data_IF_005276509343
#
_entry.id   IF_005276509343
#
_cell.length_a   1.000
_cell.length_b   1.000
_cell.length_c   1.000
_cell.angle_alpha   90.00
_cell.angle_beta   90.00
_cell.angle_gamma   90.00
#
_symmetry.space_group_name_H-M   'P 1'
#
loop_
_entity.id
_entity.type
_entity.pdbx_description
1 polymer ?
#
# COMPACT_ATOMS: atom_id res chain seq x y z
N UNK A 1 -37.79 -63.15 -35.97
CA UNK A 1 -38.43 -61.92 -35.36
C UNK A 1 -37.25 -60.57 -35.68
N UNK A 2 -37.01 -59.70 -36.31
CA UNK A 2 -36.26 -58.69 -35.83
C UNK A 2 -36.15 -57.92 -35.18
N UNK A 3 -35.20 -57.63 -34.50
CA UNK A 3 -34.83 -56.24 -33.26
C UNK A 3 -34.90 -55.09 -34.19
N UNK A 4 -35.94 -54.49 -33.57
CA UNK A 4 -36.03 -52.77 -34.52
C UNK A 4 -34.17 -52.55 -34.05
N UNK A 5 -33.92 -51.80 -34.97
CA UNK A 5 -32.50 -51.05 -34.53
C UNK A 5 -32.82 -49.56 -34.50
N UNK A 6 -32.69 -49.00 -33.26
CA UNK A 6 -32.70 -47.82 -32.47
C UNK A 6 -32.15 -46.43 -33.30
N UNK A 7 -32.45 -46.05 -34.35
CA UNK A 7 -31.22 -45.22 -34.76
C UNK A 7 -31.20 -43.60 -33.70
N UNK A 8 -29.90 -44.10 -32.87
CA UNK A 8 -29.22 -42.77 -32.06
C UNK A 8 -29.61 -41.51 -32.62
N UNK A 9 -29.84 -40.64 -32.47
CA UNK A 9 -29.95 -39.19 -33.35
C UNK A 9 -28.25 -38.65 -32.54
N UNK A 10 -27.89 -38.54 -33.33
CA UNK A 10 -26.30 -38.06 -33.00
C UNK A 10 -27.08 -36.42 -32.81
N UNK A 11 -27.19 -35.51 -31.19
CA UNK A 11 -26.80 -34.25 -30.82
C UNK A 11 -25.37 -33.71 -31.31
N UNK A 12 -26.15 -32.63 -32.37
CA UNK A 12 -24.67 -31.69 -32.55
C UNK A 12 -24.76 -31.03 -31.99
N UNK A 13 -24.28 -30.68 -30.57
CA UNK A 13 -24.00 -29.78 -29.63
C UNK A 13 -23.70 -28.42 -31.06
N UNK A 14 -24.27 -27.25 -30.34
CA UNK A 14 -23.81 -26.02 -31.42
C UNK A 14 -22.87 -25.72 -30.53
N UNK A 15 -21.80 -25.56 -31.32
CA UNK A 15 -20.48 -25.06 -30.71
C UNK A 15 -20.70 -23.90 -30.41
N UNK A 16 -21.38 -23.14 -31.33
CA UNK A 16 -21.03 -21.36 -31.61
C UNK A 16 -21.87 -20.91 -30.21
N UNK A 17 -23.16 -21.70 -29.79
CA UNK A 17 -23.84 -21.27 -28.16
C UNK A 17 -22.58 -21.55 -26.99
N UNK A 18 -22.05 -22.55 -27.69
CA UNK A 18 -21.47 -22.78 -26.12
C UNK A 18 -20.26 -21.95 -25.94
N UNK A 19 -19.84 -21.54 -27.00
CA UNK A 19 -18.09 -20.42 -27.27
C UNK A 19 -18.88 -19.24 -26.92
N UNK A 20 -20.25 -18.75 -26.90
CA UNK A 20 -20.69 -17.28 -26.39
C UNK A 20 -20.81 -17.45 -24.78
N UNK A 21 -21.53 -18.27 -24.58
CA UNK A 21 -21.37 -18.80 -22.98
C UNK A 21 -20.33 -18.73 -22.22
N UNK A 22 -19.21 -19.10 -22.56
CA UNK A 22 -18.20 -19.17 -22.55
C UNK A 22 -17.21 -17.65 -22.42
N UNK A 23 -17.51 -17.19 -23.31
CA UNK A 23 -16.85 -15.59 -23.24
C UNK A 23 -17.64 -14.97 -22.23
N UNK A 24 -19.24 -14.99 -22.31
CA UNK A 24 -19.75 -13.74 -21.87
C UNK A 24 -19.30 -14.30 -20.19
N UNK A 25 -19.27 -15.57 -19.83
CA UNK A 25 -18.91 -15.71 -18.65
C UNK A 25 -17.58 -15.53 -18.14
N UNK A 26 -16.31 -15.33 -19.01
CA UNK A 26 -15.05 -14.90 -18.62
C UNK A 26 -15.12 -13.24 -18.84
N UNK A 27 -16.32 -12.46 -20.08
CA UNK A 27 -16.06 -11.57 -19.38
C UNK A 27 -16.62 -10.99 -18.17
N UNK A 28 -17.55 -11.59 -17.62
CA UNK A 28 -18.57 -10.98 -16.71
C UNK A 28 -17.13 -11.35 -15.57
N UNK A 29 -16.77 -12.71 -15.01
CA UNK A 29 -15.37 -12.76 -14.09
C UNK A 29 -14.12 -11.59 -13.97
N UNK A 30 -13.65 -11.22 -15.43
CA UNK A 30 -13.60 -10.36 -15.62
C UNK A 30 -13.56 -8.67 -15.07
N UNK A 31 -14.96 -8.37 -15.43
CA UNK A 31 -15.23 -6.97 -15.01
C UNK A 31 -15.88 -7.43 -13.94
N UNK A 32 -16.31 -8.62 -13.20
CA UNK A 32 -16.80 -8.39 -11.65
C UNK A 32 -15.58 -9.12 -10.51
N UNK A 33 -14.00 -9.35 -11.23
CA UNK A 33 -13.08 -9.50 -10.61
C UNK A 33 -12.63 -7.71 -9.71
N UNK A 34 -12.54 -7.92 -8.50
CA UNK A 34 -11.61 -7.16 -8.05
C UNK A 34 -10.34 -7.37 -7.25
N UNK A 35 -9.51 -6.42 -8.13
CA UNK A 35 -8.23 -6.18 -7.93
C UNK A 35 -8.11 -5.55 -6.51
N UNK A 36 -7.79 -6.63 -5.30
CA UNK A 36 -6.76 -6.18 -4.26
C UNK A 36 -5.35 -6.08 -4.61
N UNK A 37 -5.54 -4.98 -3.83
CA UNK A 37 -4.10 -4.08 -3.70
C UNK A 37 -3.00 -5.75 -3.08
N UNK A 38 -1.92 -5.80 -3.49
CA UNK A 38 -1.20 -6.90 -3.02
C UNK A 38 0.07 -6.13 -1.82
N UNK A 39 -0.80 -6.65 -0.72
CA UNK A 39 0.24 -6.47 0.28
C UNK A 39 1.33 -6.82 0.75
N UNK A 40 2.58 -6.43 0.93
CA UNK A 40 4.13 -6.74 0.59
C UNK A 40 4.58 -7.71 1.50
N UNK A 41 3.19 -7.60 2.83
CA UNK A 41 3.33 -8.83 3.72
C UNK A 41 2.36 -9.26 4.24
N UNK A 42 1.96 -10.84 4.37
CA UNK A 42 0.84 -10.77 5.11
C UNK A 42 0.39 -10.87 6.53
N UNK A 43 -0.19 -9.75 6.77
CA UNK A 43 -0.30 -9.74 8.22
C UNK A 43 -1.72 -10.36 8.91
N UNK A 44 -1.74 -10.77 9.68
CA UNK A 44 -3.14 -11.73 10.59
C UNK A 44 -3.29 -10.48 12.10
N UNK A 45 -4.19 -9.40 11.47
CA UNK A 45 -4.66 -8.82 13.02
C UNK A 45 -5.21 -9.29 13.82
N UNK A 46 -5.05 -8.58 15.27
CA UNK A 46 -5.39 -9.44 16.45
C UNK A 46 -7.27 -8.61 16.31
N UNK A 47 -7.63 -9.77 16.63
CA UNK A 47 -9.12 -9.67 16.72
C UNK A 47 -9.31 -8.49 18.13
N UNK A 48 -10.77 -7.84 17.92
CA UNK A 48 -11.12 -7.06 18.57
C UNK A 48 -12.67 -6.65 18.24
N UNK A 49 -13.40 -6.20 19.54
CA UNK A 49 -14.69 -6.00 19.38
C UNK A 49 -15.08 -4.66 18.64
N UNK A 50 -14.11 -3.95 18.16
CA UNK A 50 -14.71 -2.72 17.50
C UNK A 50 -15.10 -2.70 16.21
N UNK A 51 -16.38 -1.94 15.89
CA UNK A 51 -16.99 -1.97 14.51
C UNK A 51 -16.82 -0.79 13.82
N UNK A 52 -15.65 0.01 14.64
CA UNK A 52 -15.69 1.22 13.57
C UNK A 52 -14.61 1.04 12.47
N UNK A 53 -15.41 1.51 11.06
CA UNK A 53 -15.03 1.23 9.78
C UNK A 53 -14.06 1.72 9.56
N UNK A 54 -12.94 1.77 9.25
CA UNK A 54 -11.49 2.48 8.43
C UNK A 54 -12.21 3.29 7.35
N UNK A 55 -11.75 4.34 6.67
CA UNK A 55 -12.24 5.29 5.51
C UNK A 55 -11.47 4.43 4.38
N UNK A 56 -12.15 4.13 3.21
CA UNK A 56 -11.41 3.60 2.01
C UNK A 56 -10.97 4.78 1.55
N UNK A 57 -10.79 5.85 1.64
CA UNK A 57 -10.43 6.71 0.53
C UNK A 57 -9.47 7.73 1.80
N UNK A 58 -8.58 8.67 1.32
CA UNK A 58 -7.72 9.20 2.10
C UNK A 58 -6.68 9.37 3.21
N UNK A 59 -6.52 7.51 2.82
CA UNK A 59 -5.71 6.75 4.13
C UNK A 59 -4.59 6.22 3.80
N UNK A 60 -3.60 6.58 4.71
CA UNK A 60 -2.67 6.52 5.17
C UNK A 60 -2.19 4.98 5.56
N UNK A 61 -1.92 4.20 5.27
CA UNK A 61 -1.72 2.49 5.91
C UNK A 61 -0.55 2.23 6.48
N UNK A 62 0.02 2.35 7.48
CA UNK A 62 1.13 1.45 7.72
C UNK A 62 1.16 0.25 8.31
N UNK A 63 1.81 -0.37 7.54
CA UNK A 63 1.59 -1.73 7.65
C UNK A 63 2.77 -2.18 8.74
N UNK A 64 2.65 -2.69 10.10
CA UNK A 64 3.68 -3.56 10.54
C UNK A 64 4.28 -5.39 10.20
N UNK A 65 5.16 -5.96 9.53
CA UNK A 65 5.09 -6.89 9.73
C UNK A 65 5.21 -7.78 10.63
N UNK A 66 4.93 -9.14 11.25
CA UNK A 66 5.29 -9.75 11.80
C UNK A 66 6.20 -11.00 12.39
N UNK A 67 6.01 -11.69 12.66
CA UNK A 67 7.33 -12.59 12.27
C UNK A 67 7.03 -13.71 11.06
N UNK A 68 8.08 -14.13 10.40
CA UNK A 68 7.57 -15.50 9.72
C UNK A 68 7.95 -16.41 10.47
N UNK A 69 6.78 -17.65 10.00
CA UNK A 69 7.52 -19.32 10.62
C UNK A 69 8.00 -19.48 9.15
N UNK A 70 9.38 -20.11 9.25
CA UNK A 70 10.53 -20.71 8.58
C UNK A 70 9.26 -22.12 8.61
N UNK A 71 9.61 -22.68 7.39
CA UNK A 71 9.47 -24.01 7.43
C UNK A 71 9.67 -25.52 8.20
N UNK A 72 10.65 -25.19 8.93
CA UNK A 72 10.98 -25.64 10.26
C UNK A 72 10.06 -25.30 11.33
N UNK A 73 9.47 -24.06 11.41
CA UNK A 73 8.47 -23.89 12.47
C UNK A 73 9.32 -23.13 13.61
N UNK A 74 10.68 -22.44 13.08
CA UNK A 74 11.43 -21.34 13.62
C UNK A 74 10.80 -20.34 13.60
N UNK A 75 10.87 -19.03 14.05
CA UNK A 75 10.66 -18.04 13.93
C UNK A 75 11.86 -17.10 13.32
N UNK A 76 11.26 -16.87 12.04
CA UNK A 76 12.57 -16.00 11.30
C UNK A 76 12.45 -14.45 11.83
N UNK A 77 13.36 -13.97 13.10
CA UNK A 77 13.38 -12.59 13.10
C UNK A 77 13.69 -11.69 12.29
N UNK A 78 14.57 -12.24 11.32
CA UNK A 78 15.17 -11.19 10.58
C UNK A 78 13.80 -10.15 9.73
N UNK A 79 12.94 -10.82 9.58
CA UNK A 79 11.51 -9.84 8.69
C UNK A 79 10.41 -9.95 9.82
N UNK A 80 11.15 -9.82 11.46
CA UNK A 80 10.21 -9.12 12.26
C UNK A 80 9.97 -7.59 12.39
N UNK A 81 8.53 -6.64 12.50
CA UNK A 81 8.91 -5.43 12.46
C UNK A 81 9.40 -4.99 10.91
N UNK A 82 9.11 -5.17 10.05
CA UNK A 82 9.53 -4.09 9.04
C UNK A 82 7.92 -3.61 8.72
N UNK A 83 8.73 -1.90 8.33
CA UNK A 83 7.34 -1.14 8.09
C UNK A 83 7.41 -0.33 6.62
N UNK A 84 5.97 -0.29 6.16
CA UNK A 84 5.66 -0.15 4.92
C UNK A 84 4.69 0.46 5.23
N UNK A 85 4.66 1.43 3.85
CA UNK A 85 3.43 2.36 3.72
C UNK A 85 2.39 2.52 2.62
N UNK A 86 1.04 2.13 2.83
CA UNK A 86 0.11 2.20 1.75
C UNK A 86 -0.43 3.91 1.66
N UNK A 87 -0.77 3.97 0.61
CA UNK A 87 -1.51 5.48 0.59
C UNK A 87 -2.90 5.30 -0.54
N UNK A 88 -4.04 5.29 -0.57
CA UNK A 88 -4.94 6.05 -0.83
C UNK A 88 -5.49 7.27 -1.17
N UNK A 89 -5.93 7.18 -1.80
CA UNK A 89 -6.34 9.06 -2.48
C UNK A 89 -7.88 9.33 -2.48
N UNK A 90 -8.35 10.02 -3.08
CA UNK A 90 -9.44 10.08 -2.98
C UNK A 90 -10.05 9.61 -4.25
N UNK A 91 -11.57 9.45 -4.46
CA UNK A 91 -12.48 8.92 -5.76
C UNK A 91 -12.24 9.86 -6.81
N UNK A 92 -11.83 11.10 -6.60
CA UNK A 92 -11.72 12.53 -7.86
C UNK A 92 -10.28 11.94 -8.35
N UNK A 93 -10.21 12.01 -9.72
CA UNK A 93 -9.06 11.54 -10.18
C UNK A 93 -7.74 12.43 -10.30
N UNK A 94 -8.52 13.72 -9.97
CA UNK A 94 -7.13 14.02 -9.36
C UNK A 94 -6.16 14.21 -8.62
N UNK A 95 -6.82 13.92 -7.53
CA UNK A 95 -6.09 13.27 -6.04
C UNK A 95 -6.62 12.26 -5.47
N UNK A 96 -6.34 11.23 -7.31
CA UNK A 96 -6.45 9.88 -6.88
C UNK A 96 -4.83 9.24 -6.31
N UNK A 97 -5.41 8.03 -6.00
CA UNK A 97 -4.15 7.11 -5.02
C UNK A 97 -2.97 7.11 -6.19
N UNK A 98 -2.88 7.31 -7.24
CA UNK A 98 -1.67 7.28 -8.15
C UNK A 98 -1.08 8.59 -8.29
N UNK A 99 -1.93 9.65 -8.43
CA UNK A 99 -1.49 11.33 -8.33
C UNK A 99 -0.71 11.46 -6.89
N UNK A 100 -1.58 11.26 -5.76
CA UNK A 100 -0.96 11.27 -4.63
C UNK A 100 0.75 10.55 -4.18
N UNK A 101 0.60 9.21 -4.58
CA UNK A 101 2.29 8.90 -5.01
C UNK A 101 2.83 9.69 -5.12
N UNK A 102 2.63 9.96 -6.52
CA UNK A 102 3.80 10.68 -7.20
C UNK A 102 4.44 12.33 -6.98
N UNK A 103 3.58 12.93 -6.34
CA UNK A 103 3.59 13.61 -5.38
C UNK A 103 4.72 13.62 -3.90
N UNK A 104 4.07 12.81 -3.56
CA UNK A 104 4.83 11.98 -2.53
C UNK A 104 5.78 11.51 -2.67
N UNK A 105 6.64 11.28 -3.78
CA UNK A 105 7.08 10.52 -3.98
C UNK A 105 8.49 11.48 -4.60
N UNK A 106 7.98 12.59 -5.23
CA UNK A 106 9.10 13.80 -5.41
C UNK A 106 8.99 15.17 -4.22
N UNK A 107 8.35 15.07 -3.37
CA UNK A 107 8.47 15.72 -2.32
C UNK A 107 9.26 14.94 -1.01
N UNK A 108 9.15 13.89 -1.15
CA UNK A 108 10.47 12.61 -0.20
C UNK A 108 11.14 12.75 -0.76
N UNK A 109 11.86 12.62 -2.03
CA UNK A 109 12.93 13.23 -2.84
C UNK A 109 13.43 13.58 -2.70
N UNK A 110 12.73 15.17 -2.65
CA UNK A 110 13.49 16.55 -2.58
C UNK A 110 13.76 16.83 -0.34
N UNK A 111 12.61 16.05 0.35
CA UNK A 111 13.63 16.07 1.59
C UNK A 111 14.64 15.47 1.98
N UNK A 112 14.77 14.07 1.52
CA UNK A 112 15.70 13.37 1.27
C UNK A 112 17.14 13.74 0.64
N UNK A 113 16.89 14.18 -0.40
CA UNK A 113 18.45 15.07 -1.02
C UNK A 113 18.49 16.52 0.13
N UNK A 114 17.85 17.19 0.49
CA UNK A 114 18.01 18.22 1.55
C UNK A 114 19.22 18.00 2.69
N UNK A 115 18.35 16.75 2.91
CA UNK A 115 19.63 15.73 4.00
C UNK A 115 20.46 15.31 4.09
N UNK A 116 20.47 14.83 2.72
CA UNK A 116 21.85 13.90 2.16
C UNK A 116 22.17 14.68 0.85
N UNK A 117 23.12 15.13 1.28
CA UNK A 117 23.87 16.22 -0.10
C UNK A 117 24.78 15.53 -0.78
N UNK A 118 25.57 14.37 -0.20
CA UNK A 118 26.58 13.65 -0.12
C UNK A 118 25.82 12.46 -1.50
N UNK A 119 24.65 11.88 -0.94
CA UNK A 119 24.33 10.93 -1.55
C UNK A 119 22.56 11.31 -1.88
N UNK A 120 22.46 12.08 -3.71
CA UNK A 120 21.28 12.67 -3.69
C UNK A 120 20.62 10.94 -4.28
N UNK A 121 19.26 11.12 -4.08
CA UNK A 121 18.53 10.37 -4.85
C UNK A 121 17.66 10.94 -5.98
N UNK A 122 17.65 10.73 -7.20
CA UNK A 122 17.06 11.34 -7.83
C UNK A 122 15.94 9.92 -8.82
N UNK A 123 14.85 10.65 -9.47
CA UNK A 123 13.57 9.67 -10.17
C UNK A 123 13.29 9.85 -11.68
N UNK A 124 13.54 9.19 -12.10
CA UNK A 124 13.21 9.41 -13.47
C UNK A 124 11.22 8.95 -13.98
N UNK A 125 11.16 9.94 -14.67
CA UNK A 125 9.34 9.90 -15.05
C UNK A 125 9.16 8.69 -14.94
N UNK A 126 9.57 7.78 -15.82
CA UNK A 126 9.14 6.06 -15.30
C UNK A 126 8.91 5.63 -14.45
N UNK A 127 10.62 6.02 -13.70
CA UNK A 127 10.61 5.26 -12.21
C UNK A 127 9.32 5.82 -11.02
N UNK A 128 8.64 7.16 -11.12
CA UNK A 128 7.94 7.96 -10.80
C UNK A 128 6.22 7.21 -10.96
N UNK A 129 6.46 6.88 -12.35
CA UNK A 129 4.92 6.36 -12.97
C UNK A 129 4.81 5.11 -12.44
N UNK A 130 6.43 4.04 -12.54
CA UNK A 130 6.16 3.04 -11.60
C UNK A 130 5.53 2.80 -10.14
N UNK A 131 5.90 3.47 -9.41
CA UNK A 131 5.59 3.92 -7.79
C UNK A 131 4.74 4.48 -7.52
N UNK A 132 3.81 5.06 -8.72
CA UNK A 132 2.24 5.37 -8.56
C UNK A 132 1.25 4.57 -8.64
N UNK A 133 2.18 3.29 -9.13
CA UNK A 133 1.22 2.32 -9.24
C UNK A 133 1.25 0.85 -7.98
N UNK A 134 2.38 1.30 -7.25
CA UNK A 134 2.30 0.54 -5.88
C UNK A 134 1.43 0.77 -5.40
N UNK A 135 0.61 -0.33 -4.61
CA UNK A 135 0.04 -0.13 -3.53
C UNK A 135 0.17 -0.38 -2.33
N UNK A 136 1.30 -0.71 -1.83
CA UNK A 136 2.24 -0.29 -0.86
C UNK A 136 3.86 -0.47 -1.09
N UNK A 137 4.47 0.76 -0.19
CA UNK A 137 5.75 0.46 -0.36
C UNK A 137 6.26 0.27 1.03
N UNK A 138 7.85 -0.21 1.03
CA UNK A 138 8.58 -0.56 1.92
C UNK A 138 10.33 -0.60 1.69
N UNK A 139 10.78 0.02 1.25
CA UNK A 139 12.33 0.30 1.14
C UNK A 139 13.01 1.41 1.30
N UNK A 140 14.33 1.04 1.54
CA UNK A 140 15.17 2.54 1.77
C UNK A 140 15.27 3.37 0.54
N UNK A 141 14.84 4.41 0.69
CA UNK A 141 15.27 5.93 -0.36
C UNK A 141 16.12 5.20 -1.48
N UNK A 142 17.30 5.05 -0.79
CA UNK A 142 18.67 4.77 -1.82
C UNK A 142 18.49 3.61 -3.12
N UNK A 143 17.25 2.44 -2.20
CA UNK A 143 17.49 1.35 -3.41
C UNK A 143 16.23 1.43 -3.88
N UNK A 144 15.20 2.38 -3.66
CA UNK A 144 13.95 2.41 -4.79
C UNK A 144 14.46 2.47 -5.99
N UNK A 145 15.20 3.41 -6.51
CA UNK A 145 15.56 3.84 -7.90
C UNK A 145 15.64 2.16 -8.73
N UNK A 146 16.27 1.70 -8.03
CA UNK A 146 17.34 -0.18 -8.39
C UNK A 146 15.87 -0.75 -8.76
N UNK A 147 14.80 -0.67 -7.39
CA UNK A 147 13.79 -1.76 -7.03
C UNK A 147 12.47 -1.10 -8.65
N UNK A 148 12.33 -0.01 -9.00
CA UNK A 148 11.48 0.63 -9.79
C UNK A 148 11.70 0.16 -10.73
N UNK A 149 12.86 0.33 -11.61
CA UNK A 149 13.44 -0.34 -13.07
C UNK A 149 13.50 -1.59 -13.14
N UNK A 150 12.96 -3.10 -12.14
CA UNK A 150 13.03 -4.00 -12.10
C UNK A 150 11.49 -4.34 -12.51
N UNK A 151 11.55 -5.59 -13.78
CA UNK A 151 10.13 -5.97 -14.12
C UNK A 151 9.02 -6.65 -12.62
N UNK A 152 7.72 -5.82 -12.80
CA UNK A 152 7.08 -5.99 -11.52
C UNK A 152 6.67 -7.44 -11.02
N UNK A 153 7.03 -8.40 -11.79
CA UNK A 153 7.44 -9.97 -11.50
C UNK A 153 8.77 -10.22 -10.60
N UNK A 154 9.44 -9.54 -10.71
CA UNK A 154 10.60 -9.59 -9.84
C UNK A 154 10.61 -8.81 -8.97
N UNK A 155 10.25 -7.24 -8.81
CA UNK A 155 9.25 -6.08 -7.74
C UNK A 155 8.70 -7.51 -6.56
N UNK A 156 7.96 -7.79 -7.29
CA UNK A 156 6.71 -8.90 -6.41
C UNK A 156 7.68 -10.08 -5.73
N UNK A 157 8.40 -10.64 -6.31
CA UNK A 157 9.67 -11.49 -6.15
C UNK A 157 10.72 -10.78 -4.33
N UNK A 158 11.18 -9.82 -4.56
CA UNK A 158 12.09 -9.09 -4.04
C UNK A 158 11.06 -8.56 -2.30
N UNK A 159 9.92 -8.31 -2.43
CA UNK A 159 9.08 -7.95 -1.60
C UNK A 159 8.62 -9.08 -1.02
N UNK A 160 8.32 -9.95 -1.12
CA UNK A 160 7.96 -11.68 -0.89
C UNK A 160 9.09 -12.23 -0.10
N UNK A 161 10.11 -12.44 -0.89
CA UNK A 161 11.50 -12.89 0.00
C UNK A 161 11.86 -12.37 0.80
N UNK A 162 11.56 -11.01 1.58
CA UNK A 162 12.14 -10.42 2.09
C UNK A 162 13.76 -10.13 2.59
N UNK A 163 14.59 -9.78 1.69
CA UNK A 163 15.75 -9.70 1.89
C UNK A 163 15.72 -8.77 3.89
N UNK A 164 16.41 -9.32 4.93
CA UNK A 164 16.04 -7.70 5.50
C UNK A 164 17.02 -6.77 5.28
N UNK A 165 17.76 -6.67 4.48
CA UNK A 165 18.89 -5.39 4.51
C UNK A 165 18.21 -4.67 3.23
N UNK A 166 17.60 -5.04 2.54
CA UNK A 166 16.67 -4.50 1.44
C UNK A 166 14.79 -3.98 1.57
N UNK A 167 13.99 -4.94 2.53
CA UNK A 167 13.05 -4.62 2.62
C UNK A 167 12.68 -4.10 4.03
N UNK A 168 11.74 -2.90 3.41
CA UNK A 168 11.65 -2.52 5.03
C UNK A 168 11.68 -0.58 5.24
N UNK A 169 10.82 0.05 5.00
CA UNK A 169 11.27 1.68 5.27
C UNK A 169 12.37 1.73 6.58
N UNK A 170 13.19 2.15 6.88
CA UNK A 170 14.54 2.20 7.97
C UNK A 170 13.42 2.76 8.85
N UNK A 171 13.30 2.88 10.63
CA UNK A 171 12.79 3.50 10.92
C UNK A 171 13.26 3.09 12.14
N UNK A 172 13.62 4.10 13.65
CA UNK A 172 14.51 4.14 14.95
C UNK A 172 13.65 4.97 15.60
N UNK A 173 13.94 4.87 17.35
CA UNK A 173 13.39 5.72 18.63
C UNK A 173 14.06 7.13 18.60
N UNK A 174 13.75 7.83 17.00
CA UNK A 174 14.26 9.23 16.98
C UNK A 174 13.23 10.08 17.06
N UNK A 175 13.63 11.04 18.21
CA UNK A 175 12.39 11.75 18.52
C UNK A 175 12.81 13.51 18.17
N UNK A 176 14.27 13.48 17.78
CA UNK A 176 14.63 14.70 17.01
C UNK A 176 14.36 15.24 15.51
N UNK A 177 13.29 16.23 15.43
CA UNK A 177 12.78 16.36 13.89
C UNK A 177 13.58 17.13 13.20
N UNK A 178 14.95 17.27 13.79
CA UNK A 178 16.22 18.38 12.44
C UNK A 178 17.02 17.34 12.21
N UNK A 179 17.26 15.63 12.25
CA UNK A 179 17.55 14.56 11.77
C UNK A 179 16.70 13.83 11.47
N UNK A 180 15.80 13.83 11.47
CA UNK A 180 14.22 12.54 10.63
C UNK A 180 15.18 11.63 10.20
N UNK A 181 14.65 10.44 10.93
CA UNK A 181 14.88 8.97 10.05
C UNK A 181 13.72 9.09 8.76
N UNK A 182 13.76 8.01 7.96
CA UNK A 182 13.52 7.78 6.55
C UNK A 182 12.07 7.79 6.76
N UNK A 183 11.45 7.06 7.76
CA UNK A 183 10.15 6.81 7.76
C UNK A 183 9.41 8.05 7.77
N UNK A 184 10.36 9.42 9.34
CA UNK A 184 9.90 10.01 9.47
C UNK A 184 10.38 11.29 8.13
N UNK A 185 10.91 11.16 7.05
CA UNK A 185 10.97 11.89 6.14
C UNK A 185 9.68 11.72 5.15
N UNK A 186 9.37 10.54 5.11
CA UNK A 186 7.81 10.14 4.52
C UNK A 186 6.57 10.67 4.92
N UNK A 187 6.73 10.65 6.35
CA UNK A 187 5.73 11.08 6.96
C UNK A 187 5.27 12.79 6.68
N UNK A 188 6.83 13.25 6.73
CA UNK A 188 6.90 14.97 6.29
C UNK A 188 6.49 15.28 5.47
N UNK A 189 6.80 14.57 4.24
CA UNK A 189 6.59 14.59 2.42
C UNK A 189 5.25 14.49 2.76
N UNK A 190 4.50 13.49 3.45
CA UNK A 190 2.99 13.28 3.25
C UNK A 190 2.20 14.14 4.01
N UNK A 191 2.54 15.04 4.58
CA UNK A 191 2.12 16.23 5.66
C UNK A 191 2.30 17.73 4.50
N UNK A 192 3.33 17.91 3.79
CA UNK A 192 3.30 18.85 3.02
C UNK A 192 2.63 18.81 1.56
N UNK A 193 2.53 17.39 1.19
CA UNK A 193 1.86 17.33 -0.37
C UNK A 193 0.31 17.72 0.18
N UNK A 194 -0.51 16.96 1.73
CA UNK A 194 -1.75 17.00 2.06
C UNK A 194 -1.33 18.75 2.50
N UNK A 195 -0.59 19.63 2.83
CA UNK A 195 -0.66 20.79 2.82
C UNK A 195 -1.31 21.87 1.68
N UNK A 196 0.21 21.40 0.50
CA UNK A 196 0.19 22.05 -0.65
C UNK A 196 -0.99 21.87 -1.44
N UNK A 197 -2.03 20.28 -1.41
CA UNK A 197 -3.31 20.77 -1.87
C UNK A 197 -4.51 21.36 -1.24
N UNK A 198 -4.40 21.82 -0.17
CA UNK A 198 -5.10 22.86 0.48
C UNK A 198 -4.82 23.98 0.08
N UNK A 199 -3.69 24.68 -0.06
CA UNK A 199 -3.53 25.82 0.09
C UNK A 199 -3.68 26.46 -1.32
N UNK A 200 -2.90 25.66 -2.38
CA UNK A 200 -2.68 25.65 -3.45
C UNK A 200 -3.31 24.98 -4.60
N UNK A 201 -4.15 23.69 -4.29
CA UNK A 201 -4.54 22.65 -5.06
C UNK A 201 -3.43 21.94 -6.26
N UNK A 202 -3.41 21.00 -6.78
CA UNK A 202 -2.38 20.12 -7.15
C UNK A 202 -2.52 20.53 -8.95
N UNK A 203 -0.93 20.90 -8.81
CA UNK A 203 -0.27 21.11 -10.68
C UNK A 203 -0.93 19.37 -11.39
N UNK A 204 -1.75 19.46 -12.71
CA UNK A 204 -2.07 18.86 -13.73
C UNK A 204 -0.55 19.15 -14.30
N UNK A 205 -0.63 17.59 -14.89
CA UNK A 205 0.85 17.46 -16.04
C UNK A 205 0.54 18.33 -17.42
N UNK A 206 -0.57 19.16 -16.97
CA UNK A 206 -0.22 20.09 -18.64
C UNK A 206 0.13 21.63 -17.66
N UNK A 207 0.25 21.08 -16.36
CA UNK A 207 0.92 22.83 -15.97
C UNK A 207 -0.59 23.58 -15.31
N UNK A 208 -2.11 23.07 -15.76
CA UNK A 208 -3.15 23.92 -15.01
C UNK A 208 -3.28 23.34 -13.29
N UNK A 209 -3.82 24.47 -12.29
CA UNK A 209 -3.65 23.92 -11.46
C UNK A 209 -5.18 23.72 -11.07
N UNK A 210 -5.39 22.35 -10.43
CA UNK A 210 -6.46 21.90 -10.13
C UNK A 210 -7.41 23.04 -8.59
N UNK A 211 -8.37 22.64 -8.53
CA UNK A 211 -9.10 23.67 -7.24
C UNK A 211 -8.52 23.08 -5.69
N UNK A 212 -8.03 23.46 -5.16
CA UNK A 212 -7.65 23.09 -3.69
C UNK A 212 -8.80 22.37 -3.19
N UNK A 213 -8.09 21.05 -2.30
CA UNK A 213 -8.78 20.33 -1.17
C UNK A 213 -8.05 20.21 0.10
N UNK A 214 -9.09 19.82 0.95
CA UNK A 214 -8.87 20.07 2.17
C UNK A 214 -8.86 18.48 2.88
N UNK A 215 -9.74 17.17 2.33
CA UNK A 215 -9.54 16.45 2.55
C UNK A 215 -8.63 15.64 3.20
N UNK A 216 -7.45 15.12 2.00
CA UNK A 216 -6.47 14.35 2.66
C UNK A 216 -5.89 15.23 3.63
N UNK A 217 -5.58 16.79 3.66
CA UNK A 217 -5.31 17.08 5.25
C UNK A 217 -5.79 16.49 6.10
N UNK A 218 -7.43 17.11 6.45
CA UNK A 218 -8.10 17.10 7.43
C UNK A 218 -8.20 15.43 7.86
N UNK A 219 -8.18 14.21 6.79
CA UNK A 219 -7.88 13.29 7.23
C UNK A 219 -6.87 12.76 7.92
N UNK A 220 -5.47 13.67 7.81
CA UNK A 220 -4.28 13.15 8.80
C UNK A 220 -4.25 13.90 9.67
N UNK A 221 -4.95 15.27 9.46
CA UNK A 221 -4.46 16.04 10.77
C UNK A 221 -5.54 16.21 12.04
N UNK A 222 -7.07 16.23 11.51
CA UNK A 222 -8.15 16.69 12.17
C UNK A 222 -8.63 15.44 12.45
N UNK A 223 -9.64 14.43 11.53
CA UNK A 223 -10.48 13.76 12.38
C UNK A 223 -9.87 12.42 13.03
N UNK A 224 -8.45 12.15 12.44
CA UNK A 224 -7.54 10.46 13.12
C UNK A 224 -7.80 9.47 12.24
N UNK A 225 -9.11 9.62 11.27
CA UNK A 225 -9.24 8.26 10.63
C UNK A 225 -8.13 8.34 9.47
N UNK A 226 -7.59 9.27 9.04
CA UNK A 226 -6.82 9.19 7.64
C UNK A 226 -5.55 8.39 8.03
N UNK A 227 -4.43 7.70 9.02
CA UNK A 227 -3.74 7.54 9.53
C UNK A 227 -4.39 5.82 10.34
N UNK A 228 -4.19 4.80 9.43
CA UNK A 228 -4.59 3.80 9.88
C UNK A 228 -3.11 2.66 10.48
N UNK A 229 -2.88 2.04 11.34
CA UNK A 229 -1.46 1.46 11.39
C UNK A 229 -2.16 -0.02 11.80
N UNK A 230 -1.71 -1.02 11.06
CA UNK A 230 -1.84 -2.63 10.45
C UNK A 230 -0.86 -3.04 11.08
N UNK A 231 -0.97 -4.29 12.10
CA UNK A 231 0.58 -4.64 12.83
C UNK A 231 -0.52 -6.38 12.67
N UNK A 232 0.84 -7.16 12.79
CA UNK A 232 0.42 -8.71 13.13
C UNK A 232 0.11 -8.60 14.34
N UNK A 233 0.03 -9.86 14.64
CA UNK A 233 -0.55 -10.53 15.99
C UNK A 233 0.66 -10.81 16.73
N UNK A 234 1.55 -11.25 15.73
CA UNK A 234 3.00 -11.49 16.36
C UNK A 234 4.23 -10.43 16.12
N UNK A 235 3.71 -8.82 15.80
CA UNK A 235 4.67 -7.91 15.96
C UNK A 235 5.21 -7.80 17.48
N UNK A 236 6.35 -8.26 17.24
CA UNK A 236 6.69 -7.11 18.83
C UNK A 236 6.17 -5.41 18.97
N UNK A 237 5.87 -5.67 20.29
CA UNK A 237 4.90 -4.02 20.84
C UNK A 237 6.29 -3.09 20.70
N UNK A 238 7.62 -3.33 21.01
CA UNK A 238 8.69 -2.38 20.56
C UNK A 238 8.34 -1.88 19.52
N UNK A 239 8.73 -2.46 18.01
CA UNK A 239 8.31 -2.05 16.96
C UNK A 239 7.14 -0.99 16.92
N UNK A 240 5.99 -1.20 17.29
CA UNK A 240 4.66 -1.14 17.14
C UNK A 240 4.64 0.29 17.90
N UNK A 241 4.98 0.25 18.85
CA UNK A 241 5.81 1.98 20.18
C UNK A 241 6.74 2.90 19.06
N UNK A 242 7.59 2.33 18.53
CA UNK A 242 8.48 3.18 17.81
C UNK A 242 7.95 3.50 16.56
N UNK A 243 6.51 3.19 16.00
CA UNK A 243 6.05 3.50 14.80
C UNK A 243 5.00 5.08 15.86
N UNK A 244 5.00 5.06 16.92
CA UNK A 244 3.46 4.97 17.29
C UNK A 244 4.56 6.67 17.80
N UNK A 245 5.47 6.43 18.23
CA UNK A 245 6.45 7.52 18.93
C UNK A 245 7.04 8.61 17.58
N UNK A 246 6.92 7.84 16.58
CA UNK A 246 7.99 8.58 15.34
C UNK A 246 6.29 9.34 14.75
N UNK A 247 5.13 8.91 15.11
CA UNK A 247 3.84 9.92 14.11
C UNK A 247 3.75 10.86 14.91
N UNK A 248 4.12 10.79 16.92
CA UNK A 248 3.85 11.45 18.16
C UNK A 248 4.68 12.34 17.58
N UNK A 249 5.88 12.43 17.26
CA UNK A 249 7.22 13.21 17.09
C UNK A 249 6.77 14.44 15.93
N UNK A 250 6.33 13.56 14.90
CA UNK A 250 5.83 14.23 13.71
C UNK A 250 4.31 15.56 13.80
N UNK A 251 4.02 15.12 15.41
CA UNK A 251 2.59 15.60 15.63
C UNK A 251 1.11 15.32 14.78
N UNK A 252 1.44 13.48 14.28
CA UNK A 252 0.44 12.86 14.17
C UNK A 252 -0.37 11.78 15.29
N UNK A 253 -0.49 12.84 16.32
CA UNK A 253 -1.03 12.59 17.42
C UNK A 253 -2.49 11.19 17.33
N UNK A 254 -3.15 11.46 16.20
CA UNK A 254 -4.66 10.73 16.24
C UNK A 254 -4.13 9.90 14.82
N UNK A 255 -4.69 8.36 15.40
CA UNK A 255 -4.53 7.34 14.19
C UNK A 255 -5.11 6.14 14.52
N UNK A 256 -5.40 5.28 14.17
CA UNK A 256 -6.18 4.30 14.09
C UNK A 256 -5.05 3.13 14.41
N UNK A 257 -5.72 1.89 14.63
CA UNK A 257 -5.14 0.69 14.94
C UNK A 257 -6.03 -0.38 14.67
N UNK A 258 -6.20 -0.84 13.19
CA UNK A 258 -6.77 -1.96 12.61
C UNK A 258 -6.36 -3.03 13.14
N UNK A 259 -7.98 -3.80 13.64
CA UNK A 259 -7.95 -5.10 13.85
C UNK A 259 -9.04 -5.84 13.40
N UNK A 260 -8.82 -7.00 13.76
CA UNK A 260 -9.89 -7.77 12.92
C UNK A 260 -11.09 -8.39 13.68
N UNK A 261 -11.78 -8.29 13.52
CA UNK A 261 -13.95 -8.26 14.17
C UNK A 261 -13.51 -10.21 15.02
N UNK A 262 -13.93 -9.95 16.52
CA UNK A 262 -13.66 -11.05 16.91
C UNK A 262 -14.69 -11.93 16.63
N UNK A 263 -14.89 -13.50 16.07
CA UNK A 263 -16.37 -14.62 15.55
C UNK A 263 -16.60 -14.35 16.96
N UNK A 264 -17.85 -14.40 17.10
CA UNK A 264 -18.85 -15.19 18.45
C UNK A 264 -18.60 -16.48 18.56
N UNK A 265 -17.47 -16.86 17.95
CA UNK A 265 -17.56 -18.37 18.24
C UNK A 265 -15.72 -18.92 18.58
N UNK A 266 -15.02 -17.44 19.25
CA UNK A 266 -14.45 -18.11 20.06
C UNK A 266 -13.98 -17.51 21.34
#
# INVERSE_FOLDING_TARGET
>A
MGKPKVKRKSTLIDMTAMSDVTVLLLTFFMLTSTFLAKEPATVITPSSVSTIKVPTEDLVTILVSGAETKSDGTINRAVEGKVFIGITGDSDSLYSSENVRKDLLVEASRLYNERHPNAPVNFTASQVSAFSRLGMFGLPMKDLPAFLDMPTTEQDKVMKEFNPNVVGIPINDNRDINTPNEFQIWMDALQRVAQNYRNNGRTKDNGDIAEPTNKLYDAIKRSGEGIAVKADKDTPFSTIHTVMDNLQTMKLNKFSLMTALKSENE
#
